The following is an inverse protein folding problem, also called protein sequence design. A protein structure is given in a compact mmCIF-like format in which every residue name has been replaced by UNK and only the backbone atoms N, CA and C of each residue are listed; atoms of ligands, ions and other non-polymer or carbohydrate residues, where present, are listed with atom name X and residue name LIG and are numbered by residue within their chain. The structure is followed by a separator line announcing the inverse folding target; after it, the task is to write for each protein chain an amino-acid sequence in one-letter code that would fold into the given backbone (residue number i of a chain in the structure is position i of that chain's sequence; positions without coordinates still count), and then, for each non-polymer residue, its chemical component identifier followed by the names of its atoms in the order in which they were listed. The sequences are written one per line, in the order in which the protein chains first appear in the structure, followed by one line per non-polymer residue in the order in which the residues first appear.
data_IF_859026763911
#
_entry.id   IF_859026763911
#
_cell.length_a   1.000
_cell.length_b   1.000
_cell.length_c   1.000
_cell.angle_alpha   90.00
_cell.angle_beta   90.00
_cell.angle_gamma   90.00
#
_symmetry.space_group_name_H-M   'P 1'
#
loop_
_entity.id
_entity.type
_entity.pdbx_description
1 polymer ?
#
# COMPACT_ATOMS: atom_id res chain seq x y z
N UNK A 1 -4.82 -12.94 7.35
CA UNK A 1 -3.60 -12.13 6.58
C UNK A 1 -3.64 -10.86 7.96
N UNK A 2 -2.85 -10.17 8.25
CA UNK A 2 -2.16 -9.05 8.59
C UNK A 2 -2.98 -7.81 8.49
N UNK A 3 -3.22 -6.89 9.16
CA UNK A 3 -3.80 -5.80 8.80
C UNK A 3 -2.65 -4.96 9.20
N UNK A 4 -2.63 -4.02 8.40
CA UNK A 4 -1.64 -2.34 9.64
C UNK A 4 -2.19 -0.73 8.26
N UNK A 5 -1.67 0.02 9.39
CA UNK A 5 -1.86 1.48 8.92
C UNK A 5 -0.95 1.94 8.43
N UNK A 6 -1.33 3.52 7.25
CA UNK A 6 -0.16 4.57 7.11
C UNK A 6 0.11 5.02 8.25
N UNK A 7 1.12 5.68 8.95
CA UNK A 7 1.81 6.63 10.13
C UNK A 7 1.72 7.56 9.20
N UNK A 8 1.49 7.58 8.17
CA UNK A 8 1.34 9.75 7.24
C UNK A 8 0.06 9.21 5.83
N UNK A 9 0.13 10.26 5.45
CA UNK A 9 -0.62 10.50 4.19
C UNK A 9 0.88 10.44 3.03
N UNK A 10 0.36 9.42 2.39
CA UNK A 10 1.39 9.46 0.98
C UNK A 10 0.15 9.19 -0.53
N UNK A 11 1.35 9.95 -1.18
CA UNK A 11 0.55 9.12 -2.92
C UNK A 11 1.12 7.75 -3.00
N UNK A 12 0.57 7.35 -3.52
CA UNK A 12 1.79 6.00 -4.16
C UNK A 12 0.70 5.22 -5.74
N UNK A 13 1.74 4.87 -6.72
CA UNK A 13 1.24 4.94 -7.72
C UNK A 13 0.45 3.27 -7.75
N UNK A 14 -0.54 2.83 -8.77
CA UNK A 14 -0.88 1.92 -8.96
C UNK A 14 -0.87 1.98 -10.47
N UNK A 15 -0.75 0.10 -10.99
CA UNK A 15 -0.78 0.66 -12.53
C UNK A 15 -1.19 -1.07 -12.50
N UNK A 16 -2.20 -1.35 -12.98
CA UNK A 16 -3.16 -2.16 -13.59
C UNK A 16 -2.54 -3.13 -14.47
N UNK A 17 -2.09 -2.92 -15.58
CA UNK A 17 -1.51 -3.34 -16.42
C UNK A 17 0.18 -3.15 -17.04
N UNK A 18 0.76 -4.12 -17.45
CA UNK A 18 1.77 -3.48 -18.99
C UNK A 18 1.50 -2.95 -19.80
N UNK A 19 1.96 -1.26 -19.80
CA UNK A 19 1.54 -0.81 -21.01
C UNK A 19 0.40 0.49 -20.67
N UNK A 20 0.29 0.29 -19.49
CA UNK A 20 -1.24 1.26 -19.27
C UNK A 20 -0.01 2.50 -17.94
N UNK A 21 -1.18 3.54 -18.16
CA UNK A 21 -0.37 4.87 -17.19
C UNK A 21 -0.77 4.54 -16.00
N UNK A 22 0.48 4.70 -15.27
CA UNK A 22 0.04 4.57 -13.54
C UNK A 22 -0.77 5.79 -13.32
N UNK A 23 -1.75 5.26 -12.42
CA UNK A 23 -2.74 6.00 -11.71
C UNK A 23 -1.84 6.66 -10.32
N UNK A 24 -2.18 8.01 -9.81
CA UNK A 24 -1.77 8.09 -8.01
C UNK A 24 -2.71 7.78 -7.41
N UNK A 25 -2.77 7.08 -6.78
CA UNK A 25 -3.72 6.38 -5.31
C UNK A 25 -2.99 8.00 -3.89
N UNK A 26 -3.87 8.51 -3.53
CA UNK A 26 -3.97 9.09 -2.31
C UNK A 26 -4.42 8.38 -1.16
N UNK A 27 -3.70 8.27 -0.08
CA UNK A 27 -3.82 7.67 1.00
C UNK A 27 -3.99 8.93 2.18
N UNK A 28 -5.01 8.32 2.85
CA UNK A 28 -4.83 9.03 4.41
C UNK A 28 -3.95 8.54 5.50
N UNK A 29 -3.38 9.43 6.42
CA UNK A 29 -3.13 9.05 7.43
C UNK A 29 -3.95 8.17 8.56
N UNK A 30 -3.11 6.86 8.87
CA UNK A 30 -4.16 5.79 9.70
C UNK A 30 -5.30 4.98 8.51
N UNK A 31 -5.00 5.00 7.42
CA UNK A 31 -5.75 4.16 6.63
C UNK A 31 -5.59 2.82 6.32
N UNK A 32 -6.35 1.84 6.26
CA UNK A 32 -6.15 0.36 6.96
C UNK A 32 -5.53 0.15 5.25
N UNK A 33 -4.47 -1.10 5.31
CA UNK A 33 -4.76 -2.21 4.19
C UNK A 33 -4.01 -3.30 4.58
N UNK A 34 -4.03 -4.29 4.20
CA UNK A 34 -3.72 -5.86 4.19
C UNK A 34 -2.31 -5.94 3.61
N UNK A 35 -1.83 -6.90 4.51
CA UNK A 35 -0.57 -6.73 4.04
C UNK A 35 -0.59 -8.45 3.57
N UNK A 36 -0.26 -8.78 2.44
CA UNK A 36 -0.10 -9.99 1.57
C UNK A 36 1.42 -10.49 1.92
N UNK A 37 2.14 -10.14 1.29
CA UNK A 37 3.20 -10.52 1.33
C UNK A 37 4.82 -9.22 2.25
N UNK A 38 5.68 -9.91 2.62
CA UNK A 38 7.25 -9.09 3.36
C UNK A 38 8.21 -9.14 2.18
N UNK A 39 9.24 -7.97 2.55
CA UNK A 39 9.79 -7.93 1.93
C UNK A 39 11.17 -7.39 3.25
N UNK A 40 12.12 -6.91 2.99
CA UNK A 40 12.90 -6.43 4.08
C UNK A 40 12.67 -5.10 4.39
N UNK A 41 12.49 -4.18 3.51
CA UNK A 41 12.22 -3.28 3.57
C UNK A 41 11.00 -2.52 3.45
N UNK A 42 10.14 -3.74 2.27
CA UNK A 42 8.63 -3.24 2.18
C UNK A 42 7.49 -4.18 2.10
N UNK A 43 6.29 -3.82 2.19
CA UNK A 43 5.62 -4.90 2.15
C UNK A 43 4.49 -5.00 0.70
N UNK A 44 3.97 -5.74 0.43
CA UNK A 44 3.16 -5.70 -0.52
C UNK A 44 1.59 -6.04 0.35
N UNK A 45 1.22 -5.18 -0.03
CA UNK A 45 -0.27 -4.36 0.51
C UNK A 45 -1.65 -4.34 -0.33
N UNK A 46 -2.81 -4.39 0.07
CA UNK A 46 -4.14 -4.54 -1.07
C UNK A 46 -4.72 -3.28 0.22
N UNK A 47 -5.52 -2.46 -0.81
CA UNK A 47 -6.38 -1.47 0.28
C UNK A 47 -7.67 -2.07 -0.03
N UNK A 48 -8.82 -1.28 0.48
CA UNK A 48 -10.38 -1.56 0.44
C UNK A 48 -10.64 -1.67 -1.38
N UNK A 49 -10.39 -0.88 -2.24
CA UNK A 49 -10.54 -1.11 -3.61
C UNK A 49 -9.87 -2.01 -4.34
N UNK A 50 -9.27 -3.05 -3.50
CA UNK A 50 -8.86 -4.24 -3.87
C UNK A 50 -7.43 -3.99 -5.08
N UNK A 51 -6.79 -2.64 -5.04
CA UNK A 51 -5.67 -2.58 -5.96
C UNK A 51 -4.04 -2.82 -5.15
N UNK A 52 -3.43 -2.77 -5.52
CA UNK A 52 -1.91 -3.33 -5.14
C UNK A 52 -0.76 -2.89 -4.79
N UNK A 53 0.14 -2.48 -3.74
CA UNK A 53 0.86 -1.61 -3.50
C UNK A 53 2.38 -2.14 -2.97
N UNK A 54 3.37 -1.64 -3.14
CA UNK A 54 4.56 -2.01 -2.89
C UNK A 54 4.96 -0.75 -1.50
N UNK A 55 4.63 -1.10 -0.35
CA UNK A 55 5.02 -0.22 0.53
C UNK A 55 5.81 -0.39 1.65
N UNK A 56 6.73 0.66 1.35
CA UNK A 56 7.59 1.03 2.75
C UNK A 56 7.32 0.60 3.84
N UNK A 57 8.25 -0.67 4.57
CA UNK A 57 7.63 -0.56 6.32
C UNK A 57 8.24 0.26 7.04
N UNK A 58 8.78 1.43 7.05
CA UNK A 58 9.09 2.54 8.05
C UNK A 58 7.05 3.21 7.63
N UNK A 59 6.68 3.27 6.38
CA UNK A 59 5.04 4.36 6.31
C UNK A 59 4.39 3.24 6.60
N UNK A 60 4.49 2.12 7.14
CA UNK A 60 3.68 0.77 8.02
C UNK A 60 3.51 1.04 9.50
N UNK A 61 2.32 0.98 9.85
CA UNK A 61 1.83 0.50 11.42
C UNK A 61 1.26 -1.00 11.24
N UNK A 62 2.12 -1.97 12.02
CA UNK A 62 1.29 -3.43 11.78
C UNK A 62 0.84 -3.86 13.03
N UNK A 63 -0.44 -3.96 13.31
CA UNK A 63 -1.72 -4.33 14.19
C UNK A 63 -1.11 -6.19 14.44
#
# INVERSE_FOLDING_TARGET
MTSATLKRAVTLQHRSNLGEEPEDVAFAQGEKVTVLKEWSDRSLCKNEAGKLFNIPKDLLEVG
#
